data_IF_719277699015
#
_entry.id   IF_719277699015
#
_cell.length_a   1.000
_cell.length_b   1.000
_cell.length_c   1.000
_cell.angle_alpha   90.00
_cell.angle_beta   90.00
_cell.angle_gamma   90.00
#
_symmetry.space_group_name_H-M   'P 1'
#
loop_
_entity.id
_entity.type
_entity.pdbx_description
1 polymer ?
#
# COMPACT_ATOMS: atom_id res chain seq x y z
N UNK A 1 -33.99 21.14 -14.37
CA UNK A 1 -32.24 21.41 -13.87
C UNK A 1 -31.81 20.16 -13.73
N UNK A 2 -30.75 20.14 -14.40
CA UNK A 2 -29.77 18.38 -14.55
C UNK A 2 -28.47 19.15 -13.30
N UNK A 3 -28.80 18.72 -12.25
CA UNK A 3 -27.42 18.69 -11.09
C UNK A 3 -26.59 17.77 -12.00
N UNK A 4 -25.62 18.23 -12.35
CA UNK A 4 -24.09 17.86 -12.83
C UNK A 4 -23.40 17.70 -11.33
N UNK A 5 -24.10 16.66 -11.06
CA UNK A 5 -22.61 16.06 -9.81
C UNK A 5 -21.32 16.33 -10.02
N UNK A 6 -20.74 17.08 -9.60
CA UNK A 6 -19.41 17.33 -9.21
C UNK A 6 -19.08 16.04 -8.83
N UNK A 7 -17.96 15.51 -9.93
CA UNK A 7 -17.06 14.24 -9.64
C UNK A 7 -16.03 14.72 -8.40
N UNK A 8 -16.39 14.73 -7.30
CA UNK A 8 -15.59 14.90 -5.94
C UNK A 8 -14.01 13.88 -6.52
N UNK A 9 -12.88 15.11 -6.85
CA UNK A 9 -11.94 14.93 -7.31
C UNK A 9 -11.35 13.75 -6.09
N UNK A 10 -11.77 12.16 -5.83
CA UNK A 10 -11.37 11.32 -5.03
C UNK A 10 -10.13 11.47 -4.50
N UNK A 11 -9.36 12.15 -2.94
CA UNK A 11 -8.23 12.25 -3.47
C UNK A 11 -7.28 11.11 -3.41
N UNK A 12 -6.38 11.36 -4.19
CA UNK A 12 -5.25 9.97 -4.64
C UNK A 12 -4.88 9.97 -3.47
N UNK A 13 -5.38 9.12 -2.32
CA UNK A 13 -4.63 9.19 -1.07
C UNK A 13 -5.25 8.11 -0.45
N UNK A 14 -3.92 7.26 0.43
CA UNK A 14 -4.05 6.18 1.48
C UNK A 14 -5.03 6.46 2.62
N UNK A 15 -5.97 5.27 2.71
CA UNK A 15 -6.86 5.77 4.19
C UNK A 15 -5.70 5.85 5.34
N UNK A 16 -5.64 6.69 6.44
CA UNK A 16 -4.71 6.59 7.34
C UNK A 16 -4.66 5.51 8.41
N UNK A 17 -5.90 4.68 8.73
CA UNK A 17 -5.31 3.29 9.19
C UNK A 17 -4.38 2.02 8.21
N UNK A 18 -4.26 2.45 6.88
CA UNK A 18 -2.99 1.88 6.07
C UNK A 18 -1.87 1.71 6.37
N UNK A 19 -1.81 3.40 6.64
CA UNK A 19 -0.35 4.27 7.10
C UNK A 19 0.22 3.69 8.01
N UNK A 20 1.66 3.89 7.32
CA UNK A 20 2.94 3.12 8.41
C UNK A 20 3.97 2.29 8.17
N UNK A 21 4.59 1.96 8.78
CA UNK A 21 5.83 0.58 8.22
C UNK A 21 5.15 -0.79 8.65
N UNK A 22 5.00 -1.59 7.84
CA UNK A 22 4.88 -2.66 7.59
C UNK A 22 5.59 -3.43 7.23
N UNK A 23 6.11 -4.97 8.29
CA UNK A 23 6.85 -6.13 7.29
C UNK A 23 6.29 -7.48 8.43
N UNK A 24 7.28 -8.29 7.65
CA UNK A 24 7.29 -9.35 8.30
C UNK A 24 6.74 -9.48 9.96
N UNK A 25 6.30 -10.26 10.59
CA UNK A 25 6.47 -10.11 11.82
C UNK A 25 7.65 -10.77 12.37
N UNK A 26 8.62 -11.63 11.68
CA UNK A 26 10.51 -11.89 12.32
C UNK A 26 11.09 -10.55 11.56
N UNK A 27 10.79 -9.53 11.27
CA UNK A 27 11.54 -8.96 10.63
C UNK A 27 11.07 -7.89 11.65
N UNK A 28 10.63 -7.57 11.91
CA UNK A 28 10.05 -6.57 12.83
C UNK A 28 10.90 -6.08 14.08
N UNK A 29 11.86 -6.69 14.53
CA UNK A 29 12.62 -7.15 15.63
C UNK A 29 14.63 -7.00 14.97
N UNK A 30 14.62 -6.41 13.70
CA UNK A 30 15.71 -6.75 12.83
C UNK A 30 16.12 -5.44 12.21
N UNK A 31 16.70 -4.63 12.66
CA UNK A 31 17.16 -2.85 12.70
C UNK A 31 17.91 -3.56 11.46
N UNK A 32 17.76 -2.88 9.93
CA UNK A 32 19.06 -2.76 9.26
C UNK A 32 19.13 -3.66 8.04
N UNK A 33 18.27 -4.83 8.15
CA UNK A 33 18.05 -5.57 7.00
C UNK A 33 17.04 -5.34 5.73
N UNK A 34 16.92 -4.60 4.89
CA UNK A 34 16.07 -4.76 4.10
C UNK A 34 15.67 -5.61 3.31
N UNK A 35 14.28 -6.00 4.30
CA UNK A 35 13.48 -6.85 4.18
C UNK A 35 12.33 -6.93 2.65
N UNK A 36 12.72 -7.58 2.02
CA UNK A 36 11.63 -7.41 0.32
C UNK A 36 10.40 -7.71 0.59
N UNK A 37 10.23 -7.70 2.02
CA UNK A 37 8.55 -8.50 2.59
C UNK A 37 8.39 -6.91 3.28
N UNK A 38 9.02 -5.48 3.60
CA UNK A 38 8.57 -4.81 3.90
C UNK A 38 7.61 -3.81 3.12
N UNK A 39 6.46 -3.63 3.92
CA UNK A 39 5.49 -2.10 3.17
C UNK A 39 5.89 -0.96 3.91
N UNK A 40 6.41 -0.05 3.02
CA UNK A 40 6.32 1.69 3.67
C UNK A 40 5.26 2.18 2.84
N UNK A 41 3.91 2.44 3.89
CA UNK A 41 2.71 2.71 3.37
C UNK A 41 2.35 4.28 3.44
N UNK A 42 2.86 5.29 2.61
CA UNK A 42 2.22 6.57 2.79
C UNK A 42 1.25 7.61 2.34
N UNK A 43 1.08 8.20 2.59
CA UNK A 43 -0.34 9.38 1.98
C UNK A 43 -0.23 9.03 0.16
N UNK A 44 0.64 9.19 -0.45
CA UNK A 44 0.66 9.17 -1.96
C UNK A 44 1.38 7.63 -2.37
N UNK A 45 1.86 7.19 -1.30
CA UNK A 45 2.60 5.86 -2.30
C UNK A 45 2.55 4.77 -1.32
N UNK A 46 3.46 3.93 -1.96
CA UNK A 46 3.68 2.66 -1.37
C UNK A 46 5.14 2.06 -1.41
N UNK A 47 6.12 1.77 -0.89
CA UNK A 47 7.52 1.45 -0.99
C UNK A 47 7.35 0.12 -0.42
N UNK A 48 8.20 -1.08 -1.49
CA UNK A 48 8.37 -2.22 -1.25
C UNK A 48 9.89 -2.58 -1.35
N UNK A 49 10.80 -2.13 -0.28
CA UNK A 49 12.34 -2.34 -0.77
C UNK A 49 12.70 -1.17 -1.87
N UNK A 50 13.02 -1.14 -2.67
CA UNK A 50 13.52 0.06 -3.61
C UNK A 50 12.14 0.17 -4.92
N UNK A 51 11.31 -0.91 -4.96
CA UNK A 51 9.96 -0.36 -5.55
C UNK A 51 9.05 -0.19 -5.04
N UNK A 52 8.75 1.58 -5.56
CA UNK A 52 7.82 2.35 -5.16
C UNK A 52 7.00 2.24 -6.17
N UNK A 53 5.73 1.98 -5.51
CA UNK A 53 4.45 2.22 -6.25
C UNK A 53 3.42 3.87 -5.77
N UNK A 54 3.13 3.99 -7.30
CA UNK A 54 2.66 5.81 -7.06
C UNK A 54 1.20 5.67 -7.90
N UNK A 55 0.24 5.78 -6.72
CA UNK A 55 -1.14 5.52 -7.32
C UNK A 55 -1.68 6.74 -8.28
N UNK A 56 -2.20 6.22 -9.67
CA UNK A 56 -2.89 7.36 -10.47
C UNK A 56 -4.20 7.37 -9.92
N UNK A 57 -4.53 6.50 -9.88
CA UNK A 57 -6.44 6.08 -10.29
C UNK A 57 -6.53 5.42 -8.62
N UNK A 58 -7.41 5.62 -8.08
CA UNK A 58 -8.27 4.89 -6.74
C UNK A 58 -9.31 4.21 -7.50
N UNK A 59 -9.62 2.95 -7.03
CA UNK A 59 -11.03 1.79 -7.42
C UNK A 59 -11.36 1.68 -6.75
N UNK A 60 -11.05 1.41 -5.35
CA UNK A 60 -11.75 0.96 -3.76
C UNK A 60 -10.85 2.13 -3.09
N UNK A 61 -11.85 2.65 -1.64
CA UNK A 61 -11.17 3.70 -0.97
C UNK A 61 -11.19 3.41 0.57
N UNK A 62 -11.62 2.07 0.77
CA UNK A 62 -12.33 1.82 2.15
C UNK A 62 -11.32 1.65 3.34
N UNK A 63 -11.55 1.77 3.98
CA UNK A 63 -10.63 1.91 5.33
C UNK A 63 -9.33 0.47 5.76
N UNK A 64 -10.48 -0.35 5.07
CA UNK A 64 -9.81 -1.49 5.37
C UNK A 64 -9.50 -2.32 3.91
N UNK A 65 -10.15 -1.94 2.72
CA UNK A 65 -9.67 -2.35 1.39
C UNK A 65 -8.85 -1.10 0.48
N UNK A 66 -8.01 -1.25 0.27
CA UNK A 66 -7.62 -0.32 -0.89
C UNK A 66 -7.06 -1.10 -2.20
N UNK A 67 -7.61 -0.58 -3.04
CA UNK A 67 -7.35 -0.53 -4.50
C UNK A 67 -6.88 0.71 -5.48
N UNK A 68 -5.82 0.49 -6.21
CA UNK A 68 -5.31 1.74 -7.12
C UNK A 68 -4.83 1.22 -8.42
N UNK A 69 -4.53 1.65 -9.21
CA UNK A 69 -3.70 2.07 -10.95
C UNK A 69 -3.13 2.76 -10.53
N UNK A 70 -1.71 2.54 -11.16
CA UNK A 70 -0.52 3.52 -10.69
C UNK A 70 0.92 2.98 -11.32
N UNK A 71 1.72 3.14 -11.12
CA UNK A 71 3.20 3.08 -11.85
C UNK A 71 4.07 2.57 -10.72
N UNK A 72 4.27 1.62 -11.03
CA UNK A 72 5.80 0.83 -9.91
C UNK A 72 7.13 1.56 -10.33
N UNK A 73 7.99 2.05 -10.13
CA UNK A 73 9.40 2.34 -9.60
C UNK A 73 10.46 1.34 -9.25
N UNK A 74 11.34 0.59 -10.32
CA UNK A 74 12.51 0.25 -9.67
C UNK A 74 13.52 0.21 -10.48
N UNK A 75 14.32 0.46 -10.09
CA UNK A 75 15.86 0.30 -10.49
C UNK A 75 15.83 1.39 -11.91
N UNK A 76 15.38 2.62 -11.70
CA UNK A 76 15.63 3.00 -13.44
C UNK A 76 13.72 3.03 -14.13
N UNK A 77 13.62 1.70 -13.90
CA UNK A 77 12.38 0.97 -14.45
C UNK A 77 11.15 1.68 -14.14
N UNK A 78 9.89 1.82 -15.12
CA UNK A 78 8.64 2.13 -14.73
C UNK A 78 7.78 1.17 -15.86
N UNK A 79 6.98 0.13 -14.52
CA UNK A 79 6.01 -0.01 -15.22
C UNK A 79 4.65 0.21 -14.54
N UNK A 80 3.40 -0.04 -15.39
CA UNK A 80 1.93 -0.13 -15.17
C UNK A 80 1.58 -1.03 -14.23
N UNK A 81 0.83 -0.51 -13.35
CA UNK A 81 0.04 -2.44 -12.60
C UNK A 81 -1.08 -1.51 -11.39
N UNK A 82 -1.13 -2.42 -10.68
CA UNK A 82 -2.21 -2.22 -10.07
C UNK A 82 -2.25 -2.53 -8.35
N UNK A 83 -2.22 -1.83 -7.17
CA UNK A 83 -1.86 -2.39 -6.07
C UNK A 83 -3.47 -2.72 -5.35
N UNK A 84 -3.28 -4.01 -4.22
CA UNK A 84 -4.37 -4.47 -3.97
C UNK A 84 -3.94 -4.23 -2.04
N UNK A 85 -4.13 -3.51 -1.08
CA UNK A 85 -3.83 -3.67 0.19
C UNK A 85 -5.26 -3.82 0.78
N UNK A 86 -4.88 -5.06 1.86
CA UNK A 86 -6.10 -5.14 2.75
C UNK A 86 -5.78 -5.45 4.25
N UNK A 87 -6.54 -4.75 4.84
CA UNK A 87 -6.48 -4.34 6.62
C UNK A 87 -7.37 -5.20 7.21
N UNK A 88 -7.01 -6.12 7.95
CA UNK A 88 -7.51 -6.85 8.84
C UNK A 88 -8.32 -6.00 10.22
N UNK A 89 -9.62 -6.63 10.07
CA UNK A 89 -10.66 -5.76 10.93
C UNK A 89 -9.82 -5.55 12.66
N UNK A 90 -9.09 -6.19 12.95
CA UNK A 90 -8.44 -5.67 14.45
C UNK A 90 -7.00 -4.85 13.76
N UNK A 91 -6.90 -3.77 12.60
CA UNK A 91 -6.10 -3.62 12.45
C UNK A 91 -4.60 -3.91 12.83
N UNK A 92 -4.36 -5.13 12.75
CA UNK A 92 -2.67 -5.63 12.93
C UNK A 92 -2.35 -6.10 11.74
N UNK A 93 -2.87 -6.25 11.34
CA UNK A 93 -2.59 -7.08 9.36
C UNK A 93 -2.42 -5.82 8.43
N UNK A 94 -1.95 -6.01 7.76
CA UNK A 94 -1.81 -5.47 6.22
C UNK A 94 -1.67 -6.63 5.57
N UNK A 95 -2.32 -6.82 4.35
CA UNK A 95 -1.95 -7.76 3.10
C UNK A 95 -2.08 -7.38 1.93
N UNK A 96 -1.38 -7.61 0.90
CA UNK A 96 -1.12 -7.46 -0.40
C UNK A 96 -0.94 -8.69 -1.66
N UNK A 97 -1.48 -8.53 -2.80
CA UNK A 97 -0.46 -9.63 -3.24
C UNK A 97 0.62 -9.36 -4.37
N UNK A 98 1.68 -9.91 -3.88
CA UNK A 98 3.27 -9.97 -4.66
C UNK A 98 3.09 -10.48 -6.37
N UNK A 99 4.13 -9.72 -7.14
CA UNK A 99 4.56 -10.62 -8.48
C UNK A 99 4.07 -11.73 -8.50
N UNK A 100 4.61 -12.64 -7.63
CA UNK A 100 4.41 -13.98 -8.10
C UNK A 100 2.79 -14.44 -7.70
N UNK A 101 1.95 -13.45 -7.50
CA UNK A 101 0.75 -13.68 -7.06
C UNK A 101 0.16 -14.47 -6.05
N UNK A 102 1.15 -14.22 -4.70
CA UNK A 102 0.73 -14.68 -3.27
C UNK A 102 0.66 -13.81 -2.18
N UNK A 103 -0.18 -14.21 -1.88
CA UNK A 103 -0.83 -13.57 -0.77
C UNK A 103 0.49 -13.16 0.63
N UNK A 104 0.89 -11.52 0.30
CA UNK A 104 1.72 -11.54 1.72
C UNK A 104 1.47 -10.72 2.64
N UNK A 105 1.51 -11.31 3.88
CA UNK A 105 0.97 -10.44 5.45
C UNK A 105 2.08 -10.22 6.38
N UNK A 106 1.98 -8.84 6.55
CA UNK A 106 2.69 -8.08 7.33
C UNK A 106 2.28 -7.58 8.57
N UNK A 107 2.79 -7.09 9.51
CA UNK A 107 2.43 -6.75 11.17
C UNK A 107 2.85 -4.95 11.04
N UNK A 108 2.30 -4.42 11.86
CA UNK A 108 2.79 -3.44 12.37
C UNK A 108 3.76 -2.92 12.77
N UNK A 109 4.93 -2.88 12.29
CA UNK A 109 6.44 -2.53 13.26
C UNK A 109 6.45 -1.34 14.22
N UNK A 110 6.06 -1.49 15.24
CA UNK A 110 6.03 -0.38 16.59
C UNK A 110 7.88 -0.24 16.46
N UNK A 111 7.81 0.93 17.04
CA UNK A 111 8.69 1.74 17.72
C UNK A 111 8.16 1.41 18.84
N UNK A 112 9.00 0.39 19.62
CA UNK A 112 8.91 0.70 21.04
C UNK A 112 9.48 1.77 21.38
#
# INVERSE_FOLDING_TARGET
MLTLALAASVPLTMPVAMRGDWDLPSHCKMPGEESDSRAVVRKGEVAFGETVFTPKRIVVAEQTNWTATGEFYDEGETSKGRLNLRLSKDSKTLAYTNSDNRIVRLTRCGKK
#
